data_IF_254443602002
#
_entry.id   IF_254443602002
#
_cell.length_a   1.000
_cell.length_b   1.000
_cell.length_c   1.000
_cell.angle_alpha   90.00
_cell.angle_beta   90.00
_cell.angle_gamma   90.00
#
_symmetry.space_group_name_H-M   'P 1'
#
loop_
_entity.id
_entity.type
_entity.pdbx_description
1 polymer ?
#
# COMPACT_ATOMS: atom_id res chain seq x y z
N UNK A 1 2.26 -10.85 -9.10
CA UNK A 1 1.45 -11.13 -8.80
C UNK A 1 1.41 -10.53 -7.01
N UNK A 2 2.06 -11.07 -5.96
CA UNK A 2 2.32 -11.08 -4.16
C UNK A 2 2.96 -9.56 -3.97
N UNK A 3 4.57 -10.05 -5.20
CA UNK A 3 5.03 -9.01 -4.71
C UNK A 3 5.15 -7.59 -5.06
N UNK A 4 4.67 -7.70 -6.27
CA UNK A 4 4.70 -6.09 -6.84
C UNK A 4 3.05 -5.63 -6.61
N UNK A 5 1.79 -6.40 -7.46
CA UNK A 5 1.10 -6.11 -7.14
C UNK A 5 0.01 -5.84 -5.60
N UNK A 6 0.61 -6.61 -4.65
CA UNK A 6 -0.36 -6.19 -3.43
C UNK A 6 0.68 -5.61 -2.53
N UNK A 7 1.94 -6.09 -2.95
CA UNK A 7 2.91 -5.63 -2.01
C UNK A 7 3.72 -4.42 -2.18
N UNK A 8 3.32 -3.88 -3.55
CA UNK A 8 3.81 -2.20 -3.79
C UNK A 8 2.83 -1.44 -3.59
N UNK A 9 1.85 -1.91 -5.26
CA UNK A 9 1.14 -0.80 -5.67
C UNK A 9 -0.12 -0.43 -5.02
N UNK A 10 -0.72 -1.66 -4.52
CA UNK A 10 -1.77 -2.07 -3.44
C UNK A 10 -1.62 -1.19 -2.12
N UNK A 11 -0.77 -1.83 -1.60
CA UNK A 11 0.39 -1.08 -0.16
C UNK A 11 0.03 0.52 -0.31
N UNK A 12 1.14 1.33 -1.65
CA UNK A 12 1.49 2.22 -1.80
C UNK A 12 0.25 2.89 -2.22
N UNK A 13 -0.90 2.61 -2.89
CA UNK A 13 -2.13 3.39 -3.51
C UNK A 13 -3.19 3.50 -2.52
N UNK A 14 -2.91 2.88 -1.10
CA UNK A 14 -4.14 3.31 0.14
C UNK A 14 -3.43 5.11 0.37
N UNK A 15 -1.77 5.31 0.12
CA UNK A 15 -1.08 6.12 1.02
C UNK A 15 -2.14 7.68 0.74
N UNK A 16 -2.52 8.38 -0.56
CA UNK A 16 -3.30 9.29 -1.07
C UNK A 16 -4.57 9.66 -0.11
N UNK A 17 -4.93 9.00 0.47
CA UNK A 17 -6.62 8.58 1.04
C UNK A 17 -5.94 8.76 2.76
N UNK A 18 -4.82 7.72 3.01
CA UNK A 18 -4.27 7.83 4.48
C UNK A 18 -3.44 9.59 4.67
N UNK A 19 -3.18 10.04 3.81
CA UNK A 19 -2.63 11.27 3.97
C UNK A 19 -4.08 12.43 4.23
N UNK A 20 -4.98 12.39 3.86
CA UNK A 20 -6.51 13.23 4.01
C UNK A 20 -6.54 12.43 5.78
N UNK A 21 -6.56 11.17 5.70
CA UNK A 21 -7.33 10.44 7.23
C UNK A 21 -6.35 11.61 8.34
N UNK A 22 -4.65 11.13 8.17
CA UNK A 22 -4.32 12.16 9.16
C UNK A 22 -4.81 14.00 9.46
N UNK A 23 -5.73 14.18 8.44
CA UNK A 23 -5.65 15.78 8.42
C UNK A 23 -7.40 15.83 8.90
N UNK A 24 -7.98 14.72 9.42
CA UNK A 24 -9.11 14.56 9.40
C UNK A 24 -10.60 14.33 8.43
N UNK A 25 -9.59 14.02 7.12
CA UNK A 25 -10.51 14.16 6.03
C UNK A 25 -11.05 12.70 5.57
N UNK A 26 -11.79 11.83 4.97
CA UNK A 26 -11.93 10.92 4.07
C UNK A 26 -12.00 9.84 5.18
N UNK A 27 -11.87 10.01 6.38
CA UNK A 27 -11.96 9.06 7.80
C UNK A 27 -12.46 8.00 7.55
N UNK A 28 -13.79 7.72 7.09
CA UNK A 28 -14.80 6.37 6.65
C UNK A 28 -13.76 5.59 6.01
N UNK A 29 -13.54 6.02 4.68
CA UNK A 29 -12.42 6.06 3.62
C UNK A 29 -11.69 4.87 3.65
N UNK A 30 -10.90 5.82 4.57
CA UNK A 30 -9.71 5.57 4.93
C UNK A 30 -9.80 3.84 5.97
N UNK A 31 -10.80 4.09 7.00
CA UNK A 31 -11.14 2.48 7.57
C UNK A 31 -11.16 1.63 6.63
N UNK A 32 -11.91 1.67 5.53
CA UNK A 32 -12.01 0.85 5.10
C UNK A 32 -10.70 0.29 4.32
N UNK A 33 -10.43 1.30 3.83
CA UNK A 33 -8.51 1.06 3.40
C UNK A 33 -7.86 0.25 4.41
N UNK A 34 -7.80 0.74 5.37
CA UNK A 34 -7.58 -0.26 6.61
C UNK A 34 -7.83 -1.86 6.77
N UNK A 35 -8.63 -1.83 6.32
CA UNK A 35 -9.08 -3.45 6.40
C UNK A 35 -8.40 -4.14 5.07
N UNK A 36 -8.56 -3.47 4.14
CA UNK A 36 -8.23 -3.85 3.22
C UNK A 36 -6.08 -3.85 2.94
N UNK A 37 -6.09 -2.90 3.34
CA UNK A 37 -4.48 -2.77 3.44
C UNK A 37 -4.16 -4.31 4.27
N UNK A 38 -4.63 -4.59 5.50
CA UNK A 38 -4.36 -5.82 6.23
C UNK A 38 -4.15 -7.12 5.61
N UNK A 39 -5.38 -7.47 4.89
CA UNK A 39 -5.17 -8.42 4.11
C UNK A 39 -4.43 -8.62 2.77
N UNK A 40 -4.18 -7.23 2.33
CA UNK A 40 -2.99 -7.01 1.34
C UNK A 40 -1.06 -7.62 2.06
N UNK A 41 -1.23 -6.77 3.12
CA UNK A 41 0.00 -7.26 4.07
C UNK A 41 0.45 -8.64 4.09
N UNK A 42 -0.93 -9.62 4.02
CA UNK A 42 -1.02 -10.94 4.32
C UNK A 42 -0.60 -11.81 3.15
N UNK A 43 -1.88 -11.49 1.82
CA UNK A 43 -1.19 -11.67 0.43
C UNK A 43 -0.41 -11.45 0.31
N UNK A 44 0.61 -10.47 0.11
CA UNK A 44 2.17 -10.16 0.07
C UNK A 44 3.28 -11.12 0.17
N UNK A 45 2.86 -11.13 1.96
CA UNK A 45 3.47 -12.23 2.73
C UNK A 45 3.33 -14.14 2.03
N UNK A 46 2.29 -13.97 1.95
CA UNK A 46 2.11 -15.32 1.42
C UNK A 46 2.83 -16.23 0.14
N UNK A 47 2.65 -14.88 -0.76
CA UNK A 47 3.01 -14.53 -2.46
C UNK A 47 4.78 -14.54 -2.12
N UNK A 48 5.24 -14.03 -1.41
CA UNK A 48 6.49 -14.12 -1.55
C UNK A 48 6.94 -15.19 -0.87
N UNK A 49 6.33 -15.73 -0.06
CA UNK A 49 6.78 -17.56 0.81
C UNK A 49 6.52 -18.79 -0.45
N UNK A 50 5.09 -18.54 -1.05
CA UNK A 50 5.03 -18.88 -2.32
C UNK A 50 6.30 -19.15 -3.64
N UNK A 51 6.50 -17.72 -3.98
CA UNK A 51 7.80 -17.66 -4.78
C UNK A 51 9.17 -18.50 -4.28
N UNK A 52 9.67 -17.92 -3.27
CA UNK A 52 10.51 -18.40 -2.62
C UNK A 52 10.57 -20.12 -2.54
N UNK A 53 9.12 -21.08 -2.10
CA UNK A 53 9.01 -22.45 -2.06
C UNK A 53 9.08 -23.25 -3.40
N UNK A 54 8.76 -22.56 -4.23
CA UNK A 54 8.97 -23.10 -5.73
C UNK A 54 10.05 -22.60 -6.42
N UNK A 55 10.93 -21.72 -6.22
CA UNK A 55 12.51 -21.51 -6.05
C UNK A 55 13.14 -23.06 -5.67
N UNK A 56 13.02 -22.77 -4.45
CA UNK A 56 13.89 -23.90 -3.69
C UNK A 56 13.06 -25.58 -4.12
N UNK A 57 11.96 -25.49 -4.34
CA UNK A 57 11.67 -27.14 -4.38
C UNK A 57 12.02 -27.41 -5.77
N UNK A 58 11.99 -26.59 -7.15
CA UNK A 58 11.90 -26.67 -8.49
C UNK A 58 13.60 -26.41 -8.72
N UNK A 59 14.66 -25.51 -7.54
CA UNK A 59 15.85 -25.52 -8.30
C UNK A 59 15.98 -24.36 -9.26
N UNK A 60 15.00 -23.16 -9.48
CA UNK A 60 14.89 -22.49 -10.36
C UNK A 60 15.97 -21.63 -10.25
N UNK A 61 16.62 -20.94 -11.47
CA UNK A 61 17.58 -19.97 -11.44
C UNK A 61 16.76 -19.12 -11.99
N UNK A 62 16.32 -18.01 -11.83
CA UNK A 62 15.87 -16.80 -12.31
C UNK A 62 16.72 -15.60 -12.91
N UNK A 63 16.35 -15.38 -14.17
CA UNK A 63 17.45 -14.44 -14.96
C UNK A 63 17.41 -12.85 -14.36
N UNK A 64 18.23 -12.24 -13.61
CA UNK A 64 18.28 -10.96 -13.13
C UNK A 64 18.15 -10.26 -14.07
N UNK A 65 18.23 -10.14 -15.20
CA UNK A 65 17.70 -9.12 -16.32
C UNK A 65 16.16 -9.29 -16.23
N UNK A 66 15.12 -10.24 -16.22
CA UNK A 66 14.01 -10.45 -16.95
C UNK A 66 13.77 -9.48 -15.09
N UNK A 67 14.22 -10.05 -14.09
CA UNK A 67 13.85 -9.39 -12.63
C UNK A 67 13.99 -7.37 -12.55
N UNK A 68 15.11 -7.41 -13.38
CA UNK A 68 14.79 -5.56 -13.19
C UNK A 68 13.57 -5.19 -14.32
N UNK A 69 13.98 -6.14 -14.95
CA UNK A 69 12.97 -5.23 -16.67
C UNK A 69 11.87 -5.46 -15.64
N UNK A 70 11.03 -6.48 -14.76
CA UNK A 70 9.75 -6.36 -14.32
C UNK A 70 9.44 -4.81 -13.60
N UNK A 71 10.77 -4.90 -12.39
CA UNK A 71 10.72 -3.61 -11.39
C UNK A 71 10.82 -2.44 -12.01
N UNK A 72 11.57 -2.36 -13.41
CA UNK A 72 11.66 -0.95 -14.46
C UNK A 72 10.33 -0.90 -15.02
N UNK A 73 9.35 -1.54 -15.84
CA UNK A 73 8.01 -1.94 -15.79
C UNK A 73 7.17 -1.39 -14.53
N UNK A 74 7.40 -2.03 -13.48
CA UNK A 74 6.27 -1.96 -12.40
C UNK A 74 6.46 -0.22 -12.04
N UNK A 75 7.79 0.05 -12.28
CA UNK A 75 7.93 1.51 -11.79
C UNK A 75 7.18 2.64 -12.91
N UNK A 76 7.56 2.51 -14.07
CA UNK A 76 7.15 2.89 -15.38
C UNK A 76 5.51 3.15 -14.96
N UNK A 77 4.71 1.83 -14.80
CA UNK A 77 3.30 1.71 -14.77
C UNK A 77 2.89 2.93 -13.23
N UNK A 78 3.41 2.63 -12.03
CA UNK A 78 3.20 3.46 -11.18
C UNK A 78 3.48 5.09 -11.21
N UNK A 79 4.44 5.59 -11.78
CA UNK A 79 4.84 6.61 -12.31
C UNK A 79 3.81 7.57 -13.32
N UNK A 80 3.60 6.51 -14.40
CA UNK A 80 1.92 6.90 -14.79
C UNK A 80 0.93 6.48 -14.57
N UNK A 81 0.74 6.25 -13.24
CA UNK A 81 -0.52 6.20 -12.27
C UNK A 81 -0.62 7.72 -11.57
N UNK A 82 0.31 7.24 -10.76
CA UNK A 82 1.00 8.90 -9.97
C UNK A 82 0.60 10.05 -10.66
N UNK A 83 1.13 10.20 -12.28
CA UNK A 83 0.86 11.38 -12.76
C UNK A 83 -0.01 11.79 -13.03
N UNK A 84 -0.83 10.42 -13.17
CA UNK A 84 -2.86 10.47 -13.76
C UNK A 84 -3.59 11.19 -12.29
N UNK A 85 -3.21 10.29 -11.18
CA UNK A 85 -4.02 10.68 -9.88
C UNK A 85 -3.49 11.97 -9.35
N UNK A 86 -2.12 12.42 -9.50
CA UNK A 86 -2.00 13.75 -8.62
C UNK A 86 -0.93 14.80 -9.36
N UNK A 87 -2.13 14.76 -10.28
CA UNK A 87 -1.57 15.76 -11.39
C UNK A 87 -1.16 17.00 -10.86
N UNK A 88 -2.10 17.61 -9.76
CA UNK A 88 -1.91 18.93 -8.89
C UNK A 88 -1.70 17.71 -7.30
N UNK A 89 -0.71 18.28 -6.30
CA UNK A 89 -0.78 17.46 -5.12
C UNK A 89 -1.84 18.04 -4.50
N UNK A 90 -2.04 17.10 -3.39
CA UNK A 90 -3.80 16.92 -2.81
C UNK A 90 -2.97 17.68 -1.29
N UNK A 91 -3.25 17.40 -0.14
CA UNK A 91 -3.11 18.15 0.94
C UNK A 91 -2.10 17.14 1.71
N UNK A 92 -0.90 18.09 1.45
CA UNK A 92 -0.21 17.30 2.22
C UNK A 92 0.70 15.54 1.57
N UNK A 93 0.32 15.53 0.25
CA UNK A 93 0.56 14.50 0.20
C UNK A 93 1.09 15.07 -1.88
N UNK A 94 2.14 14.74 -2.12
CA UNK A 94 2.41 14.61 -3.78
C UNK A 94 3.21 13.95 -4.13
N UNK A 95 3.23 13.71 -5.81
CA UNK A 95 3.79 12.69 -6.54
C UNK A 95 4.88 11.70 -5.98
N UNK A 96 6.12 13.20 -5.67
CA UNK A 96 7.60 12.67 -5.50
C UNK A 96 7.14 11.61 -4.11
N UNK A 97 6.54 12.32 -2.83
CA UNK A 97 6.67 11.41 -1.91
C UNK A 97 5.64 10.06 -2.30
N UNK A 98 4.91 9.76 -3.10
CA UNK A 98 4.39 8.07 -3.39
C UNK A 98 4.90 7.84 -4.34
N UNK A 99 6.04 8.21 -4.66
CA UNK A 99 7.14 7.65 -5.97
C UNK A 99 8.32 7.25 -5.16
N UNK A 100 8.90 7.93 -4.05
CA UNK A 100 10.39 7.69 -3.45
C UNK A 100 9.49 6.54 -2.48
N UNK A 101 8.08 6.84 -1.78
CA UNK A 101 7.35 5.64 -1.34
C UNK A 101 7.39 4.16 -2.09
N UNK A 102 6.96 4.16 -2.76
CA UNK A 102 7.15 3.12 -4.27
C UNK A 102 8.52 2.37 -3.98
N UNK A 103 9.41 3.15 -4.32
CA UNK A 103 10.75 2.66 -4.67
C UNK A 103 11.04 2.10 -3.33
N UNK A 104 11.11 2.57 -2.17
CA UNK A 104 11.47 2.43 -0.91
C UNK A 104 10.71 0.58 -0.38
N UNK A 105 9.57 0.48 -0.68
CA UNK A 105 8.62 -0.62 -0.95
C UNK A 105 9.18 -1.46 -1.94
N UNK A 106 9.44 -1.34 -3.22
CA UNK A 106 9.67 -2.39 -4.23
C UNK A 106 11.04 -2.92 -3.69
N UNK A 107 12.03 -1.86 -2.94
CA UNK A 107 13.21 -2.22 -2.18
C UNK A 107 12.83 -3.59 -1.13
N UNK A 108 12.21 -3.24 0.24
CA UNK A 108 12.16 -4.16 0.56
C UNK A 108 11.05 -5.16 0.10
N UNK A 109 10.47 -5.72 -0.66
CA UNK A 109 9.88 -6.55 -1.44
C UNK A 109 11.05 -7.48 -2.06
N UNK A 110 11.86 -6.53 -2.65
CA UNK A 110 12.89 -7.43 -3.63
C UNK A 110 13.81 -8.30 -2.48
N UNK A 111 14.62 -7.35 -1.36
CA UNK A 111 15.15 -8.26 -0.33
C UNK A 111 14.79 -9.50 0.26
N UNK A 112 13.46 -8.93 0.37
CA UNK A 112 12.54 -10.71 1.04
C UNK A 112 12.64 -11.38 0.36
N UNK A 113 12.47 -11.44 -1.10
CA UNK A 113 12.58 -12.41 -2.29
C UNK A 113 14.02 -12.84 -2.58
N UNK A 114 14.85 -12.01 -1.76
CA UNK A 114 16.58 -12.55 -1.64
C UNK A 114 17.04 -11.37 -2.83
N UNK A 115 16.53 -11.06 -3.40
CA UNK A 115 17.28 -10.05 -4.68
C UNK A 115 17.72 -8.61 -4.20
N UNK A 116 18.37 -7.93 -5.42
CA UNK A 116 18.89 -6.67 -4.75
C UNK A 116 18.49 -5.99 -4.79
N UNK A 117 18.22 -4.62 -4.34
CA UNK A 117 17.71 -3.32 -4.22
C UNK A 117 17.15 -2.71 -6.18
N UNK A 118 16.18 -2.81 -6.45
CA UNK A 118 16.00 -2.72 -7.80
C UNK A 118 16.18 -1.00 -7.75
N UNK A 119 15.87 0.08 -6.66
CA UNK A 119 15.81 1.83 -6.45
C UNK A 119 16.73 2.05 -5.61
N UNK A 120 18.31 1.29 -5.26
CA UNK A 120 19.30 2.01 -4.44
C UNK A 120 19.15 3.20 -3.83
N UNK A 121 19.20 3.84 -2.63
CA UNK A 121 19.05 4.66 -2.05
C UNK A 121 17.58 5.42 -1.90
N UNK A 122 16.71 4.71 -2.05
CA UNK A 122 15.22 4.96 -1.79
C UNK A 122 15.15 4.92 -0.36
N UNK A 123 14.40 5.99 0.03
CA UNK A 123 14.15 6.63 1.56
C UNK A 123 12.91 6.66 2.37
N UNK A 124 12.23 5.87 3.12
CA UNK A 124 10.97 6.03 3.63
C UNK A 124 10.64 7.14 3.87
N UNK A 125 9.35 7.89 2.48
CA UNK A 125 9.12 9.07 2.35
C UNK A 125 7.82 9.22 3.24
N UNK A 126 7.41 8.04 3.82
CA UNK A 126 5.99 7.88 4.40
C UNK A 126 6.10 6.93 5.22
N UNK A 127 6.64 7.70 6.79
CA UNK A 127 7.18 6.62 7.53
C UNK A 127 5.88 6.31 8.82
N UNK A 128 4.58 7.06 8.16
CA UNK A 128 3.65 7.00 9.20
C UNK A 128 2.47 5.70 8.56
N UNK A 129 3.03 5.48 7.11
CA UNK A 129 2.42 4.70 6.18
C UNK A 129 2.41 3.22 7.15
N UNK A 130 3.49 2.63 7.58
CA UNK A 130 3.85 1.08 8.83
C UNK A 130 2.61 1.43 9.52
N UNK A 131 2.43 2.59 10.07
CA UNK A 131 1.44 2.55 11.41
C UNK A 131 0.15 2.21 11.23
N UNK A 132 -0.31 2.50 9.78
CA UNK A 132 -1.87 2.35 9.37
C UNK A 132 -1.71 0.66 8.85
N UNK A 133 -0.70 0.14 8.80
CA UNK A 133 -0.72 -1.26 8.45
C UNK A 133 -1.26 -2.18 9.44
N UNK A 134 0.11 -1.77 10.52
CA UNK A 134 0.13 -2.44 11.80
C UNK A 134 -0.91 -1.92 13.24
N UNK A 135 -1.60 -0.83 12.68
CA UNK A 135 -2.63 -0.47 13.79
C UNK A 135 -3.97 -1.90 14.00
N UNK A 136 -3.16 -2.54 15.49
CA UNK A 136 -4.71 -2.97 15.95
C UNK A 136 -5.89 -2.12 16.56
N UNK A 137 -6.61 -1.93 15.43
CA UNK A 137 -8.04 -1.53 16.44
C UNK A 137 -8.74 -2.69 17.15
N UNK A 138 -8.20 -3.37 18.74
CA UNK A 138 -9.09 -3.62 18.84
C UNK A 138 -10.38 -3.04 19.76
N UNK A 139 -11.30 -2.76 18.45
CA UNK A 139 -12.78 -2.36 18.91
C UNK A 139 -13.47 -3.82 19.26
N UNK A 140 -13.52 -3.88 20.45
CA UNK A 140 -14.69 -4.84 21.07
C UNK A 140 -16.19 -4.54 20.21
N UNK A 141 -16.25 -5.98 19.33
CA UNK A 141 -17.55 -5.43 18.60
C UNK A 141 -18.81 -5.41 19.84
N UNK A 142 -18.41 -5.57 21.37
CA UNK A 142 -19.47 -5.45 22.14
C UNK A 142 -19.23 -4.29 22.39
N UNK A 143 -18.77 -3.44 22.30
CA UNK A 143 -18.11 -1.73 23.04
C UNK A 143 -18.53 -0.89 22.03
N UNK A 144 -19.03 -1.13 20.99
CA UNK A 144 -19.81 -0.38 19.79
C UNK A 144 -20.94 -0.01 19.91
N UNK A 145 -21.12 1.05 20.58
CA UNK A 145 -22.46 1.37 20.61
C UNK A 145 -23.21 1.79 19.46
N UNK A 146 -24.44 0.93 18.74
CA UNK A 146 -24.95 1.62 17.60
C UNK A 146 -25.63 2.92 18.03
N UNK A 147 -24.91 3.86 17.37
CA UNK A 147 -25.31 5.31 17.86
C UNK A 147 -24.87 5.86 16.28
N UNK A 148 -24.66 5.29 15.32
CA UNK A 148 -24.10 5.76 14.24
C UNK A 148 -25.46 5.34 12.92
N UNK A 149 -26.49 4.79 14.00
CA UNK A 149 -27.69 5.11 12.94
C UNK A 149 -27.86 6.93 13.26
N UNK A 150 -27.54 7.70 12.43
CA UNK A 150 -27.97 9.21 12.37
C UNK A 150 -29.54 8.69 11.20
N UNK A 151 -31.03 8.61 11.58
CA UNK A 151 -31.89 8.46 11.13
C UNK A 151 -31.76 9.64 10.09
N UNK A 152 -31.12 9.72 8.43
CA UNK A 152 -31.08 10.46 7.30
C UNK A 152 -32.74 10.70 7.29
N UNK A 153 -33.31 11.71 8.29
CA UNK A 153 -35.17 11.41 8.72
C UNK A 153 -35.71 12.59 9.27
N UNK A 154 -34.90 13.42 9.58
CA UNK A 154 -35.13 15.01 9.83
C UNK A 154 -34.29 16.62 8.94
N UNK A 155 -34.97 16.55 7.27
CA UNK A 155 -34.77 17.60 7.10
C UNK A 155 -36.52 18.58 7.00
N UNK A 156 -35.96 19.64 8.08
CA UNK A 156 -36.62 20.60 8.03
C UNK A 156 -37.03 21.51 6.66
N UNK A 157 -37.84 21.51 6.08
CA UNK A 157 -38.29 22.74 5.34
C UNK A 157 -39.10 23.65 5.79
N UNK A 158 -37.99 25.05 5.97
CA UNK A 158 -38.76 25.74 6.11
C UNK A 158 -38.62 26.90 4.73
#
# INVERSE_FOLDING_TARGET
FGGIFEGCWLYNGFSPIFALQRRGLMKGTAEQFQYIMRDEVLHASFGIRVVKQIIHEENISLDPKAIREMWEEAHACEDNYAGYILRDPILGYRKEDHMEQFRFIANRRAVQLGWEEPFPGAECALPWLDEQANMRKEKNFFETTVTEYQTGGALSWD
#
